data_IF_523099453484
#
_entry.id   IF_523099453484
#
_cell.length_a   1.000
_cell.length_b   1.000
_cell.length_c   1.000
_cell.angle_alpha   90.00
_cell.angle_beta   90.00
_cell.angle_gamma   90.00
#
_symmetry.space_group_name_H-M   'P 1'
#
loop_
_entity.id
_entity.type
_entity.pdbx_description
1 polymer ?
#
# COMPACT_ATOMS: atom_id res chain seq x y z
N UNK A 1 21.54 -8.31 7.85
CA UNK A 1 21.53 -6.94 8.65
C UNK A 1 20.99 -6.40 7.01
N UNK A 2 20.15 -5.09 7.25
CA UNK A 2 20.04 -4.30 5.83
C UNK A 2 21.01 -3.44 6.15
N UNK A 3 21.76 -3.77 4.99
CA UNK A 3 23.04 -2.30 4.90
C UNK A 3 22.75 -1.29 4.39
N UNK A 4 22.66 0.11 4.92
CA UNK A 4 22.54 1.50 4.10
C UNK A 4 22.98 1.80 2.98
N UNK A 5 23.94 0.97 2.47
CA UNK A 5 24.13 1.74 1.17
C UNK A 5 23.24 0.83 0.19
N UNK A 6 22.83 -0.26 0.54
CA UNK A 6 21.58 -0.72 -0.39
C UNK A 6 20.13 -0.24 -0.21
N UNK A 7 19.83 0.43 0.53
CA UNK A 7 18.74 1.49 0.45
C UNK A 7 18.79 2.07 -0.78
N UNK A 8 17.19 2.24 -1.15
CA UNK A 8 16.91 3.55 -2.21
C UNK A 8 17.66 4.58 -1.80
N UNK A 9 17.32 5.97 -2.42
CA UNK A 9 18.18 6.86 -3.06
C UNK A 9 17.20 7.80 -1.61
N UNK A 10 16.04 7.59 -1.73
CA UNK A 10 15.11 8.51 -0.99
C UNK A 10 14.64 7.92 0.92
N UNK A 11 15.11 6.55 0.78
CA UNK A 11 15.19 5.97 2.15
C UNK A 11 16.37 6.24 2.89
N UNK A 12 17.72 5.96 1.81
CA UNK A 12 18.76 6.59 2.50
C UNK A 12 18.84 8.57 3.10
N UNK A 13 18.09 8.94 1.94
CA UNK A 13 17.93 11.21 2.45
C UNK A 13 16.95 10.90 3.14
N UNK A 14 15.95 10.28 3.73
CA UNK A 14 15.39 10.19 5.20
C UNK A 14 15.90 10.05 6.42
N UNK A 15 17.28 9.07 6.16
CA UNK A 15 18.08 8.65 7.25
C UNK A 15 18.66 9.52 7.62
N UNK A 16 19.43 10.04 6.79
CA UNK A 16 20.66 11.05 6.83
C UNK A 16 19.69 12.56 7.46
N UNK A 17 18.60 12.85 6.73
CA UNK A 17 17.59 13.83 7.61
C UNK A 17 17.47 13.53 9.03
N UNK A 18 16.93 12.77 9.14
CA UNK A 18 16.41 12.23 10.99
C UNK A 18 18.08 12.28 11.63
N UNK A 19 19.27 11.88 10.75
CA UNK A 19 20.26 11.79 12.04
C UNK A 19 20.84 13.52 12.22
N UNK A 20 20.54 14.04 10.99
CA UNK A 20 21.28 15.80 10.67
C UNK A 20 20.05 16.66 11.80
N UNK A 21 18.59 16.51 11.95
CA UNK A 21 17.38 17.32 12.31
C UNK A 21 17.52 16.95 14.10
N UNK A 22 17.48 15.36 14.27
CA UNK A 22 17.59 15.13 15.55
C UNK A 22 18.45 14.74 16.01
N UNK A 23 19.48 14.62 15.59
CA UNK A 23 21.03 14.03 16.28
C UNK A 23 21.37 12.48 16.27
N UNK A 24 19.83 12.01 15.66
CA UNK A 24 19.91 10.69 16.14
C UNK A 24 21.31 9.76 15.52
N UNK A 25 21.64 8.34 15.96
CA UNK A 25 22.42 7.48 15.28
C UNK A 25 21.61 7.26 14.11
N UNK A 26 22.43 5.92 13.25
CA UNK A 26 22.37 5.32 12.50
C UNK A 26 21.00 4.12 12.51
N UNK A 27 21.17 3.74 13.80
CA UNK A 27 20.33 2.87 13.86
C UNK A 27 19.04 3.46 14.63
N UNK A 28 19.37 4.26 15.41
CA UNK A 28 17.70 5.24 15.64
C UNK A 28 17.02 4.99 14.66
N UNK A 29 17.49 6.33 13.86
CA UNK A 29 17.04 6.67 12.18
C UNK A 29 15.91 5.66 11.60
N UNK A 30 16.60 4.56 11.31
CA UNK A 30 16.88 3.09 11.12
C UNK A 30 15.38 2.82 11.59
N UNK A 31 15.39 2.55 12.77
CA UNK A 31 14.44 1.95 13.41
C UNK A 31 13.15 3.06 13.64
N UNK A 32 13.41 4.42 13.78
CA UNK A 32 11.57 4.91 13.80
C UNK A 32 11.33 4.86 12.66
N UNK A 33 12.36 4.74 11.21
CA UNK A 33 11.27 4.57 10.01
C UNK A 33 10.44 3.52 9.52
N UNK A 34 11.49 2.33 10.14
CA UNK A 34 10.54 0.75 10.27
C UNK A 34 9.36 0.83 11.45
N UNK A 35 9.59 1.46 12.43
CA UNK A 35 8.23 1.65 13.26
C UNK A 35 7.18 2.02 12.67
N UNK A 36 7.63 3.05 12.56
CA UNK A 36 6.45 4.22 12.07
C UNK A 36 6.01 3.50 10.46
N UNK A 37 6.68 2.81 9.70
CA UNK A 37 6.03 2.28 8.34
C UNK A 37 5.08 1.31 8.87
N UNK A 38 5.18 0.28 10.11
CA UNK A 38 4.63 -0.62 10.43
C UNK A 38 3.50 0.01 11.03
N UNK A 39 3.72 0.66 11.49
CA UNK A 39 2.33 1.74 12.94
C UNK A 39 1.51 1.89 11.75
N UNK A 40 2.11 2.57 10.19
CA UNK A 40 1.02 2.94 9.60
C UNK A 40 0.60 1.66 8.54
N UNK A 41 0.50 0.60 8.65
CA UNK A 41 0.41 -0.91 8.26
C UNK A 41 0.90 -0.51 6.90
N UNK A 42 2.06 -0.75 6.62
CA UNK A 42 3.30 -0.77 5.53
C UNK A 42 3.24 -2.03 5.13
N UNK A 43 3.45 -3.18 6.25
CA UNK A 43 3.22 -4.63 6.30
C UNK A 43 2.37 -4.83 5.36
N UNK A 44 0.76 -4.66 5.33
CA UNK A 44 -0.26 -4.89 4.74
C UNK A 44 -0.15 -4.48 3.43
N UNK A 45 0.81 -3.87 2.54
CA UNK A 45 1.38 -3.32 1.63
C UNK A 45 2.61 -4.41 1.21
N UNK A 46 3.29 -4.48 1.81
CA UNK A 46 4.85 -5.08 1.63
C UNK A 46 4.44 -6.72 1.37
N UNK A 47 3.21 -7.45 0.96
CA UNK A 47 3.40 -8.61 0.26
C UNK A 47 1.91 -9.13 -0.30
N UNK A 48 0.76 -8.20 0.21
CA UNK A 48 -0.38 -8.84 -0.45
C UNK A 48 -0.15 -8.40 -1.91
N UNK A 49 -0.47 -9.72 -2.88
CA UNK A 49 -1.01 -9.44 -4.28
C UNK A 49 -1.84 -8.25 -4.58
N UNK A 50 -1.64 -7.20 -5.27
CA UNK A 50 -2.56 -6.33 -5.27
C UNK A 50 -3.83 -7.28 -6.37
N UNK A 51 -4.93 -6.99 -6.06
CA UNK A 51 -5.93 -7.43 -6.79
C UNK A 51 -6.05 -7.53 -8.52
N UNK A 52 -5.69 -7.85 -9.24
CA UNK A 52 -6.09 -7.62 -10.68
C UNK A 52 -7.35 -6.65 -10.53
N UNK A 53 -7.26 -5.18 -11.11
CA UNK A 53 -8.58 -4.26 -11.27
C UNK A 53 -8.88 -5.30 -12.48
N UNK A 54 -10.11 -5.90 -12.56
CA UNK A 54 -10.96 -6.56 -13.87
C UNK A 54 -11.50 -5.17 -13.96
N UNK A 55 -11.94 -4.75 -14.93
CA UNK A 55 -12.62 -3.85 -15.89
C UNK A 55 -13.90 -4.54 -15.99
N UNK A 56 -15.00 -4.33 -14.89
CA UNK A 56 -16.77 -4.49 -15.52
C UNK A 56 -16.52 -4.27 -16.80
N UNK A 57 -16.11 -5.62 -18.28
CA UNK A 57 -16.75 -5.56 -19.58
C UNK A 57 -18.40 -5.65 -19.76
N UNK A 58 -19.23 -4.70 -18.80
CA UNK A 58 -20.57 -4.97 -19.42
C UNK A 58 -21.15 -3.99 -18.73
N UNK A 59 -22.58 -3.64 -19.07
CA UNK A 59 -23.04 -2.53 -18.28
C UNK A 59 -23.90 -2.81 -17.42
N UNK A 60 -23.40 -2.08 -16.11
CA UNK A 60 -23.82 -2.74 -15.24
C UNK A 60 -24.79 -3.72 -15.05
N UNK A 61 -24.95 -4.68 -14.49
CA UNK A 61 -26.36 -5.64 -14.38
C UNK A 61 -27.55 -5.03 -13.46
N UNK A 62 -28.27 -4.36 -14.38
CA UNK A 62 -29.79 -4.06 -14.07
C UNK A 62 -30.19 -4.15 -12.70
N UNK A 63 -29.71 -3.82 -11.54
CA UNK A 63 -30.38 -4.46 -10.74
C UNK A 63 -31.79 -3.99 -10.40
N UNK A 64 -32.44 -4.99 -10.31
CA UNK A 64 -34.13 -4.63 -10.66
C UNK A 64 -34.90 -5.05 -11.66
N UNK A 65 -34.75 -5.52 -12.91
CA UNK A 65 -35.94 -5.35 -14.00
C UNK A 65 -36.93 -6.79 -13.35
N UNK A 66 -37.31 -6.52 -13.09
CA UNK A 66 -38.70 -7.01 -12.55
C UNK A 66 -39.20 -8.12 -13.63
N UNK A 67 -39.06 -9.45 -14.29
CA UNK A 67 -39.45 -10.16 -14.88
C UNK A 67 -40.87 -10.28 -15.30
N UNK A 68 -41.47 -9.25 -15.44
CA UNK A 68 -43.01 -9.35 -15.44
C UNK A 68 -43.78 -9.07 -17.19
N UNK A 69 -43.81 -10.47 -17.83
CA UNK A 69 -45.04 -10.58 -18.63
C UNK A 69 -44.66 -12.07 -19.02
N UNK A 70 -45.99 -12.80 -18.70
CA UNK A 70 -46.05 -14.32 -18.81
C UNK A 70 -47.40 -14.48 -20.07
N UNK A 71 -47.40 -14.45 -20.60
CA UNK A 71 -47.95 -14.11 -22.28
C UNK A 71 -48.83 -15.20 -22.05
N UNK A 72 -50.01 -15.78 -21.22
CA UNK A 72 -50.86 -16.70 -21.22
C UNK A 72 -51.94 -16.75 -22.97
N UNK A 73 -51.59 -17.87 -23.73
CA UNK A 73 -52.64 -18.55 -24.70
C UNK A 73 -53.26 -17.85 -25.26
#
# INVERSE_FOLDING_TARGET
>A
MLCFEDLKPEARAEVERLMTAKGQSLDEAIEEIVTSGIAMGGLTFAGRPKAKVTQILGPPKEVGQRRDKKDTN
#
